data_IF_641050836964
#
_entry.id   IF_641050836964
#
_cell.length_a   1.000
_cell.length_b   1.000
_cell.length_c   1.000
_cell.angle_alpha   90.00
_cell.angle_beta   90.00
_cell.angle_gamma   90.00
#
_symmetry.space_group_name_H-M   'P 1'
#
loop_
_entity.id
_entity.type
_entity.pdbx_description
1 polymer ?
#
# COMPACT_ATOMS: atom_id res chain seq x y z
N UNK A 1 -30.21 2.95 -11.93
CA UNK A 1 -29.44 2.52 -10.92
C UNK A 1 -28.11 3.10 -10.22
N UNK A 2 -26.85 2.88 -11.50
CA UNK A 2 -25.60 3.89 -11.65
C UNK A 2 -25.76 5.26 -11.27
N UNK A 3 -26.43 6.08 -11.44
CA UNK A 3 -26.48 7.22 -11.08
C UNK A 3 -26.79 7.36 -9.67
N UNK A 4 -27.66 6.50 -8.59
CA UNK A 4 -27.88 6.32 -7.65
C UNK A 4 -26.74 6.09 -6.88
N UNK A 5 -25.68 5.05 -7.16
CA UNK A 5 -24.72 4.20 -6.89
C UNK A 5 -23.90 5.59 -6.92
N UNK A 6 -23.21 6.60 -8.07
CA UNK A 6 -22.06 7.36 -8.37
C UNK A 6 -22.84 8.67 -7.12
N UNK A 7 -24.19 8.92 -7.30
CA UNK A 7 -24.38 10.05 -6.08
C UNK A 7 -24.31 9.84 -4.82
N UNK A 8 -24.39 8.32 -4.25
CA UNK A 8 -23.79 8.02 -2.94
C UNK A 8 -22.53 7.75 -2.55
N UNK A 9 -21.59 7.47 -3.02
CA UNK A 9 -20.00 7.57 -3.15
C UNK A 9 -19.49 8.71 -3.39
N UNK A 10 -20.18 9.68 -4.03
CA UNK A 10 -19.98 11.17 -3.89
C UNK A 10 -19.63 11.69 -2.66
N UNK A 11 -20.70 10.67 -1.06
CA UNK A 11 -20.26 11.35 -0.41
C UNK A 11 -19.04 11.18 0.63
N UNK A 12 -17.92 10.23 0.11
CA UNK A 12 -16.70 9.73 0.82
C UNK A 12 -15.29 10.33 -0.39
N UNK A 13 -16.28 10.43 -2.17
CA UNK A 13 -15.14 10.42 -3.06
C UNK A 13 -15.30 11.60 -3.76
N UNK A 14 -14.83 12.50 -4.52
CA UNK A 14 -15.20 13.45 -5.12
C UNK A 14 -15.13 12.99 -6.15
N UNK A 15 -14.55 12.31 -6.75
CA UNK A 15 -14.69 11.89 -8.38
C UNK A 15 -14.91 10.43 -8.22
N UNK A 16 -16.14 9.64 -8.38
CA UNK A 16 -16.16 7.81 -7.72
C UNK A 16 -15.13 7.33 -9.08
N UNK A 17 -14.62 6.52 -9.04
CA UNK A 17 -13.85 5.97 -10.14
C UNK A 17 -15.23 4.51 -10.78
N UNK A 18 -15.44 4.40 -11.99
CA UNK A 18 -15.85 3.97 -12.56
C UNK A 18 -16.29 2.43 -12.59
N UNK A 19 -14.89 1.78 -12.58
CA UNK A 19 -15.03 0.43 -11.77
C UNK A 19 -14.93 0.03 -10.27
N UNK A 20 -14.61 0.88 -9.36
CA UNK A 20 -15.57 1.39 -8.34
C UNK A 20 -17.18 1.43 -8.27
N UNK A 21 -17.91 2.14 -9.29
CA UNK A 21 -19.01 2.47 -9.40
C UNK A 21 -19.69 0.81 -9.90
N UNK A 22 -18.54 0.44 -11.09
CA UNK A 22 -18.90 -0.85 -11.75
C UNK A 22 -19.29 -2.07 -10.47
N UNK A 23 -18.04 -2.09 -9.54
CA UNK A 23 -18.18 -3.25 -8.37
C UNK A 23 -19.69 -3.03 -7.92
N UNK A 24 -20.47 -1.95 -7.33
CA UNK A 24 -21.54 -1.90 -7.07
C UNK A 24 -23.37 -2.06 -7.63
N UNK A 25 -22.86 -2.17 -9.05
CA UNK A 25 -24.01 -2.64 -9.69
C UNK A 25 -24.07 -4.09 -9.84
N UNK A 26 -23.12 -4.85 -9.40
CA UNK A 26 -23.00 -6.81 -9.62
C UNK A 26 -23.70 -6.86 -8.35
N UNK A 27 -23.69 -8.60 -8.12
CA UNK A 27 -23.89 -8.81 -6.89
C UNK A 27 -22.04 -9.14 -6.44
N UNK A 28 -22.06 -9.07 -4.69
CA UNK A 28 -21.21 -9.08 -3.89
C UNK A 28 -21.00 -10.12 -3.81
N UNK A 29 -19.31 -10.99 -3.48
CA UNK A 29 -19.10 -12.02 -3.21
C UNK A 29 -19.03 -12.35 -1.12
N UNK A 30 -19.51 -13.15 -1.29
CA UNK A 30 -19.57 -13.28 0.33
C UNK A 30 -19.17 -14.59 0.81
N UNK A 31 -18.00 -14.74 0.92
CA UNK A 31 -17.42 -15.99 1.32
C UNK A 31 -16.75 -15.90 3.08
N UNK A 32 -17.46 -15.89 4.26
CA UNK A 32 -16.50 -15.46 5.29
C UNK A 32 -15.25 -16.56 5.50
N UNK A 33 -15.68 -17.72 5.35
CA UNK A 33 -14.26 -18.66 5.65
C UNK A 33 -12.92 -18.54 4.89
N UNK A 34 -13.09 -17.88 3.62
CA UNK A 34 -11.71 -17.36 2.75
C UNK A 34 -11.55 -16.03 2.80
N UNK A 35 -12.03 -15.39 4.08
CA UNK A 35 -11.60 -14.16 4.44
C UNK A 35 -12.70 -12.99 3.15
N UNK A 36 -13.29 -13.42 2.51
CA UNK A 36 -14.43 -12.72 1.53
C UNK A 36 -15.51 -11.91 2.44
N UNK A 37 -15.74 -10.64 2.52
CA UNK A 37 -17.23 -10.36 2.44
C UNK A 37 -17.29 -9.08 2.25
N UNK A 38 -17.57 -8.66 0.69
CA UNK A 38 -17.61 -7.20 0.54
C UNK A 38 -18.70 -6.42 1.65
N UNK A 39 -18.45 -5.40 1.24
CA UNK A 39 -19.27 -4.26 2.13
C UNK A 39 -21.02 -4.05 1.45
N UNK A 40 -21.38 -3.94 1.09
CA UNK A 40 -22.76 -3.64 0.80
C UNK A 40 -22.66 -1.68 0.62
N UNK A 41 -23.14 -1.05 -0.35
CA UNK A 41 -22.59 0.25 -0.52
C UNK A 41 -22.83 1.50 0.88
N UNK A 42 -23.68 1.42 1.62
CA UNK A 42 -24.14 1.94 2.47
C UNK A 42 -23.27 1.41 3.90
N UNK A 43 -22.80 -0.01 4.18
CA UNK A 43 -22.45 -0.57 5.41
C UNK A 43 -20.57 0.11 4.27
N UNK A 44 -20.03 0.24 3.28
CA UNK A 44 -18.93 0.40 3.24
C UNK A 44 -18.63 1.72 3.14
N UNK A 45 -19.90 2.94 2.97
CA UNK A 45 -19.60 4.17 3.43
C UNK A 45 -19.03 4.59 4.61
N UNK A 46 -20.33 3.75 5.56
CA UNK A 46 -20.36 3.87 7.34
C UNK A 46 -18.86 3.42 7.54
N UNK A 47 -18.35 2.53 7.16
CA UNK A 47 -17.01 1.92 7.41
C UNK A 47 -15.51 2.95 6.97
N UNK A 48 -16.04 3.68 5.88
CA UNK A 48 -15.08 4.27 5.62
C UNK A 48 -15.10 5.11 6.48
N UNK A 49 -15.85 6.27 7.02
CA UNK A 49 -16.03 7.45 7.94
C UNK A 49 -15.49 6.64 8.73
N UNK A 50 -16.04 5.64 9.60
CA UNK A 50 -14.64 5.20 10.69
C UNK A 50 -13.37 5.20 10.46
N UNK A 51 -13.01 4.58 9.28
CA UNK A 51 -11.45 4.43 9.11
C UNK A 51 -10.79 5.65 8.63
N UNK A 52 -11.92 6.65 7.96
CA UNK A 52 -11.19 8.51 8.30
C UNK A 52 -10.84 9.11 9.42
N UNK A 53 -11.79 8.58 10.47
CA UNK A 53 -11.49 9.30 11.88
C UNK A 53 -10.71 8.55 12.28
N UNK A 54 -10.28 7.25 12.54
CA UNK A 54 -9.40 6.10 13.07
C UNK A 54 -8.21 5.67 12.62
N UNK A 55 -7.84 6.01 11.13
CA UNK A 55 -6.59 5.60 10.55
C UNK A 55 -6.27 7.06 10.71
N UNK A 56 -4.55 7.30 10.25
CA UNK A 56 -4.02 8.18 9.81
C UNK A 56 -3.71 8.29 8.74
N UNK A 57 -4.02 7.27 7.06
CA UNK A 57 -4.21 7.13 6.25
C UNK A 57 -5.41 7.16 5.48
N UNK A 58 -6.50 6.94 6.27
CA UNK A 58 -8.17 7.05 6.02
C UNK A 58 -8.57 8.44 5.05
N UNK A 59 -7.87 9.45 5.21
CA UNK A 59 -8.07 10.84 4.83
C UNK A 59 -7.11 11.18 3.74
N UNK A 60 -5.75 10.99 3.93
CA UNK A 60 -4.55 11.79 3.28
C UNK A 60 -4.42 10.41 1.88
N UNK A 61 -4.62 9.21 1.88
CA UNK A 61 -4.73 8.36 0.88
C UNK A 61 -6.65 8.38 0.04
N UNK A 62 -7.01 8.98 0.79
CA UNK A 62 -8.51 8.91 0.90
C UNK A 62 -8.97 7.25 0.39
N UNK A 63 -8.70 6.44 1.64
CA UNK A 63 -9.49 4.83 1.74
C UNK A 63 -10.68 4.57 1.66
N UNK A 64 -11.31 3.98 0.80
CA UNK A 64 -13.16 3.66 0.59
C UNK A 64 -12.49 1.43 1.10
N UNK A 65 -14.02 1.54 2.32
CA UNK A 65 -13.89 0.33 2.46
C UNK A 65 -14.04 -0.72 1.30
N UNK A 66 -13.50 -1.81 1.23
CA UNK A 66 -14.86 -2.57 0.19
C UNK A 66 -14.66 -4.01 0.67
N UNK A 67 -14.35 -4.46 1.91
CA UNK A 67 -14.12 -6.17 2.01
C UNK A 67 -13.93 -5.55 3.45
N UNK A 68 -14.75 -6.30 5.01
CA UNK A 68 -14.30 -6.70 5.89
C UNK A 68 -14.49 -8.12 6.22
N UNK A 69 -14.06 -9.07 6.58
CA UNK A 69 -14.56 -10.79 6.90
C UNK A 69 -14.69 -10.65 8.52
N UNK A 70 -15.54 -9.38 8.80
CA UNK A 70 -15.57 -9.39 10.54
C UNK A 70 -14.23 -9.71 11.57
N UNK A 71 -13.30 -9.20 10.78
CA UNK A 71 -11.91 -9.08 11.79
C UNK A 71 -10.91 -8.63 11.43
N UNK A 72 -11.47 -7.06 10.95
CA UNK A 72 -11.07 -5.26 11.18
C UNK A 72 -9.75 -5.18 10.74
N UNK A 73 -9.94 -6.24 9.27
CA UNK A 73 -8.76 -5.84 8.30
C UNK A 73 -8.92 -5.93 6.93
N UNK A 74 -9.86 -4.11 7.11
CA UNK A 74 -10.30 -4.36 5.43
C UNK A 74 -9.84 -4.15 4.43
N UNK A 75 -9.89 -4.30 3.27
CA UNK A 75 -9.36 -4.18 2.10
C UNK A 75 -9.82 -3.07 1.78
N UNK A 76 -9.33 -1.97 0.88
CA UNK A 76 -9.69 -1.07 0.93
C UNK A 76 -8.87 -0.56 -0.24
N UNK A 77 -10.09 0.32 -1.22
CA UNK A 77 -9.69 1.11 -2.45
C UNK A 77 -8.88 2.70 -2.25
N UNK A 78 -8.16 2.73 -2.77
CA UNK A 78 -7.07 4.16 -2.77
C UNK A 78 -7.89 5.45 -3.83
N UNK A 79 -8.08 6.20 -3.10
CA UNK A 79 -8.60 7.09 -3.97
C UNK A 79 -7.86 8.26 -4.46
N UNK A 80 -7.03 8.74 -3.89
CA UNK A 80 -6.06 9.90 -3.76
C UNK A 80 -4.54 9.93 -3.79
N UNK A 81 -3.60 10.59 -3.77
CA UNK A 81 -2.17 10.27 -3.97
C UNK A 81 -1.88 9.54 -5.15
N UNK A 82 -0.33 9.14 -5.38
CA UNK A 82 0.40 8.29 -6.09
C UNK A 82 -0.20 6.79 -6.59
N UNK A 83 -0.38 6.45 -5.20
CA UNK A 83 -1.46 4.87 -5.33
C UNK A 83 -2.36 4.90 -6.19
N UNK A 84 -3.47 5.92 -6.24
CA UNK A 84 -4.92 6.29 -6.81
C UNK A 84 -5.27 4.72 -7.52
N UNK A 85 -6.03 4.26 -7.37
CA UNK A 85 -6.70 3.04 -8.15
C UNK A 85 -6.04 1.23 -7.45
N UNK A 86 -5.15 1.31 -6.74
CA UNK A 86 -4.33 0.27 -5.68
C UNK A 86 -5.42 -0.31 -4.75
N UNK A 87 -5.48 -1.55 -4.46
CA UNK A 87 -5.71 -1.99 -3.06
C UNK A 87 -5.12 -2.01 -2.10
N UNK A 88 -4.89 -1.02 -0.78
CA UNK A 88 -4.63 -1.39 0.20
C UNK A 88 -5.17 -2.54 1.11
N UNK A 89 -4.26 -3.34 1.76
CA UNK A 89 -4.91 -4.16 2.90
C UNK A 89 -4.76 -3.66 4.55
N UNK A 90 -5.60 -3.02 5.39
CA UNK A 90 -5.67 -2.13 6.81
C UNK A 90 -5.33 -3.65 7.49
N UNK A 91 -4.25 -3.83 8.32
CA UNK A 91 -4.07 -4.75 9.24
C UNK A 91 -4.14 -4.10 10.29
N UNK A 92 -4.53 -4.57 11.55
CA UNK A 92 -4.32 -4.01 12.80
C UNK A 92 -3.34 -4.31 14.15
N UNK A 93 -2.49 -5.54 13.66
CA UNK A 93 -1.93 -6.37 14.04
C UNK A 93 -0.37 -6.37 13.25
N UNK A 94 -0.28 -5.52 12.33
CA UNK A 94 0.56 -5.62 11.16
C UNK A 94 0.84 -4.75 9.83
N UNK A 95 1.81 -4.96 9.17
CA UNK A 95 2.14 -3.97 8.41
C UNK A 95 0.67 -3.36 7.11
N UNK A 96 0.84 -2.30 7.20
CA UNK A 96 -0.43 -1.58 6.25
C UNK A 96 0.12 -1.76 5.15
N UNK A 97 0.13 -2.86 4.22
CA UNK A 97 0.00 -3.17 2.51
C UNK A 97 -0.40 -2.53 1.81
N UNK A 98 0.38 -2.16 0.21
CA UNK A 98 -0.27 -2.14 -0.74
C UNK A 98 -0.31 -3.65 -1.69
N UNK A 99 -1.44 -4.33 -1.70
CA UNK A 99 -1.40 -5.93 -1.81
C UNK A 99 -1.59 -5.94 -3.67
N UNK A 100 -2.53 -5.18 -4.22
CA UNK A 100 -3.23 -5.19 -5.70
C UNK A 100 -3.04 -4.22 -6.28
N UNK A 101 -2.85 -3.62 -6.78
CA UNK A 101 -1.69 -3.37 -8.54
C UNK A 101 -3.75 -2.27 -9.30
N UNK A 102 -4.64 -2.66 -8.70
CA UNK A 102 -6.18 -2.06 -9.55
C UNK A 102 -7.20 -3.10 -8.35
N UNK A 103 -8.12 -2.53 -8.80
CA UNK A 103 -9.44 -3.34 -8.31
C UNK A 103 -10.01 -4.71 -8.92
N UNK A 104 -9.65 -4.41 -10.41
CA UNK A 104 -9.54 -5.40 -11.44
C UNK A 104 -8.53 -6.64 -10.47
N UNK A 105 -7.06 -6.64 -10.27
CA UNK A 105 -6.33 -7.82 -9.87
C UNK A 105 -7.27 -8.25 -8.44
N UNK A 106 -7.47 -7.35 -7.70
CA UNK A 106 -7.80 -8.09 -6.46
C UNK A 106 -9.58 -8.78 -7.13
N UNK A 107 -9.96 -8.44 -7.82
CA UNK A 107 -11.46 -9.16 -8.30
C UNK A 107 -10.98 -10.75 -8.56
N UNK A 108 -9.89 -10.56 -9.42
CA UNK A 108 -9.50 -11.41 -9.47
C UNK A 108 -8.37 -12.63 -8.81
N UNK A 109 -8.16 -12.09 -7.77
CA UNK A 109 -7.74 -12.71 -6.35
C UNK A 109 -8.74 -13.52 -5.89
N UNK A 110 -9.94 -12.57 -5.50
CA UNK A 110 -11.22 -13.47 -5.17
C UNK A 110 -11.81 -14.59 -5.71
N UNK A 111 -11.71 -14.11 -7.01
CA UNK A 111 -12.11 -15.49 -8.34
C UNK A 111 -11.25 -16.68 -7.73
N UNK A 112 -9.64 -16.63 -7.85
CA UNK A 112 -8.98 -17.51 -7.41
C UNK A 112 -8.86 -18.07 -6.10
N UNK A 113 -9.18 -17.41 -5.05
CA UNK A 113 -9.44 -18.08 -3.27
C UNK A 113 -10.65 -18.94 -3.86
N UNK A 114 -11.67 -18.33 -4.36
CA UNK A 114 -12.94 -18.52 -4.33
C UNK A 114 -13.04 -20.11 -5.41
N UNK A 115 -11.74 -20.32 -5.74
CA UNK A 115 -11.62 -21.62 -7.23
C UNK A 115 -11.10 -22.95 -6.43
N UNK A 116 -9.78 -22.00 -5.05
CA UNK A 116 -9.14 -22.96 -4.63
C UNK A 116 -9.54 -23.25 -3.21
N UNK A 117 -10.50 -22.56 -2.84
CA UNK A 117 -11.02 -22.85 -1.23
C UNK A 117 -9.90 -22.05 -0.59
N UNK A 118 -9.31 -21.23 -0.67
CA UNK A 118 -8.03 -20.23 0.18
C UNK A 118 -8.38 -19.46 0.35
N UNK A 119 -8.29 -19.33 1.67
CA UNK A 119 -8.11 -17.31 2.15
C UNK A 119 -7.69 -16.50 1.12
N UNK A 120 -7.94 -15.32 1.00
CA UNK A 120 -7.18 -14.87 -0.02
C UNK A 120 -5.92 -14.44 0.34
N UNK A 121 -5.65 -14.38 1.59
CA UNK A 121 -4.36 -14.11 2.05
C UNK A 121 -3.27 -15.29 1.79
N UNK A 122 -3.90 -16.37 1.98
CA UNK A 122 -3.04 -16.97 1.53
C UNK A 122 -2.75 -17.82 0.68
N UNK A 123 -3.30 -16.89 -0.65
CA UNK A 123 -2.87 -17.38 -1.61
C UNK A 123 -1.23 -16.92 -2.14
N UNK A 124 -0.38 -17.61 -3.18
CA UNK A 124 0.51 -17.63 -3.31
C UNK A 124 1.16 -16.46 -3.77
N UNK A 125 2.09 -16.01 -3.58
CA UNK A 125 2.82 -14.84 -3.52
C UNK A 125 3.11 -14.00 -5.34
N UNK A 126 1.83 -12.83 -4.72
CA UNK A 126 1.92 -12.00 -6.32
C UNK A 126 2.97 -11.17 -6.35
N UNK A 127 3.16 -11.23 -7.95
CA UNK A 127 4.30 -9.88 -8.33
C UNK A 127 3.67 -9.26 -8.55
N UNK A 128 4.02 -8.08 -7.43
CA UNK A 128 2.84 -6.58 -7.34
C UNK A 128 3.91 -6.21 -7.77
N UNK A 129 3.93 -5.17 -8.54
CA UNK A 129 4.62 -4.04 -10.01
C UNK A 129 3.41 -3.02 -10.45
N UNK A 130 3.10 -2.27 -9.74
CA UNK A 130 2.07 -1.23 -9.68
C UNK A 130 3.07 -0.41 -10.58
N UNK A 131 1.94 -0.18 -11.77
CA UNK A 131 2.73 1.31 -12.96
C UNK A 131 2.21 3.30 -12.42
N UNK A 132 3.46 3.31 -11.51
CA UNK A 132 3.13 4.22 -10.35
C UNK A 132 3.89 5.40 -12.13
N UNK A 133 3.35 6.24 -11.44
CA UNK A 133 3.85 7.56 -12.22
C UNK A 133 5.26 8.25 -11.11
N UNK A 134 6.31 7.96 -11.56
CA UNK A 134 7.47 8.03 -10.29
C UNK A 134 8.06 9.42 -10.42
N UNK A 135 7.70 10.39 -10.75
CA UNK A 135 8.05 11.41 -10.94
C UNK A 135 6.78 12.07 -9.84
N UNK A 136 5.72 11.75 -10.16
CA UNK A 136 4.77 12.43 -9.07
C UNK A 136 4.74 11.37 -7.85
N UNK A 137 5.60 10.68 -7.56
CA UNK A 137 5.56 9.48 -6.32
C UNK A 137 6.56 10.05 -5.86
N UNK A 138 7.77 11.42 -6.55
CA UNK A 138 9.02 11.68 -5.95
C UNK A 138 8.49 13.26 -5.12
N UNK A 139 8.03 13.72 -5.97
CA UNK A 139 7.04 14.93 -5.75
C UNK A 139 6.92 14.48 -4.40
N UNK A 140 5.57 14.23 -4.13
CA UNK A 140 4.66 13.80 -3.10
C UNK A 140 5.45 13.35 -1.75
N UNK A 141 6.52 12.23 -2.26
CA UNK A 141 7.07 11.60 -1.34
C UNK A 141 8.22 12.65 -0.57
N UNK A 142 8.82 13.63 -1.07
CA UNK A 142 9.22 14.89 -1.29
C UNK A 142 8.34 16.18 -0.09
N UNK A 143 7.35 15.91 -0.26
CA UNK A 143 6.57 17.06 -0.07
C UNK A 143 6.01 16.35 1.48
N UNK A 144 5.86 15.15 1.54
CA UNK A 144 5.76 14.41 2.79
C UNK A 144 6.95 14.57 4.10
N UNK A 145 7.88 14.42 3.35
CA UNK A 145 8.85 14.56 4.07
C UNK A 145 8.77 15.87 4.49
N UNK A 146 8.51 16.87 3.97
CA UNK A 146 8.69 17.95 4.31
C UNK A 146 7.58 18.65 5.45
N UNK A 147 6.06 17.87 5.20
CA UNK A 147 5.51 18.11 6.61
C UNK A 147 5.93 17.43 7.84
N UNK A 148 6.72 16.19 8.00
CA UNK A 148 6.90 15.84 9.29
C UNK A 148 6.39 15.71 10.13
N UNK A 149 5.00 14.44 10.20
CA UNK A 149 3.76 14.65 11.09
C UNK A 149 3.48 12.65 11.08
N UNK A 150 2.83 12.77 11.68
CA UNK A 150 2.59 10.85 12.19
C UNK A 150 1.99 10.17 10.61
N UNK A 151 1.17 11.38 10.61
CA UNK A 151 0.42 11.01 9.20
C UNK A 151 1.15 10.97 7.83
N UNK A 152 2.22 11.77 7.82
CA UNK A 152 2.95 11.72 6.60
C UNK A 152 4.12 10.45 6.56
N UNK A 153 4.29 10.32 8.05
CA UNK A 153 5.26 8.98 8.57
C UNK A 153 4.29 8.02 8.01
N UNK A 154 3.23 7.35 8.33
CA UNK A 154 2.60 6.37 7.56
C UNK A 154 2.80 6.55 6.62
N UNK A 155 2.21 7.36 5.78
CA UNK A 155 1.96 7.27 4.15
C UNK A 155 3.33 7.36 3.56
N UNK A 156 4.41 7.82 4.10
CA UNK A 156 5.61 7.49 3.92
C UNK A 156 6.09 5.89 3.95
N UNK A 157 5.57 5.34 4.75
CA UNK A 157 6.13 4.06 4.85
C UNK A 157 5.32 3.25 3.74
N UNK A 158 3.57 3.04 3.76
CA UNK A 158 3.39 2.54 2.44
C UNK A 158 3.69 2.72 1.36
N UNK A 159 3.99 3.85 0.75
CA UNK A 159 4.39 4.83 -0.50
C UNK A 159 5.63 4.22 -0.66
N UNK A 160 6.74 4.23 0.34
CA UNK A 160 8.65 3.48 0.13
C UNK A 160 8.02 2.22 -0.96
N UNK A 161 7.43 1.06 -0.66
CA UNK A 161 7.79 -0.39 -1.07
C UNK A 161 7.93 0.25 -3.20
N UNK A 162 6.69 1.29 -3.37
CA UNK A 162 6.65 1.61 -5.06
C UNK A 162 7.52 2.07 -5.44
N UNK A 163 8.53 2.92 -4.83
CA UNK A 163 9.53 3.52 -5.27
C UNK A 163 10.60 3.03 -6.13
N UNK A 164 10.73 3.30 -7.25
CA UNK A 164 12.09 2.71 -8.24
C UNK A 164 13.66 3.30 -7.92
N UNK A 165 13.71 1.86 -7.39
CA UNK A 165 15.15 2.22 -6.80
C UNK A 165 16.40 2.55 -7.63
N UNK A 166 16.11 3.28 -8.67
CA UNK A 166 16.88 3.92 -9.24
C UNK A 166 16.83 5.54 -9.15
N UNK A 167 15.48 5.78 -8.64
CA UNK A 167 15.59 7.18 -8.06
C UNK A 167 16.28 7.60 -6.66
N UNK A 168 17.67 7.24 -7.03
CA UNK A 168 18.25 7.47 -5.69
C UNK A 168 18.10 8.71 -4.56
N UNK A 169 18.05 9.83 -5.05
CA UNK A 169 18.08 11.20 -4.13
C UNK A 169 16.41 10.74 -3.03
N UNK A 170 15.40 10.54 -3.99
CA UNK A 170 14.20 10.23 -3.28
C UNK A 170 14.98 9.26 -1.99
N UNK A 171 15.48 7.90 -2.64
CA UNK A 171 15.88 6.81 -1.76
C UNK A 171 16.73 7.45 -0.69
N UNK A 172 17.22 7.98 -1.13
CA UNK A 172 18.35 8.89 -0.14
C UNK A 172 17.95 9.56 0.87
N UNK A 173 17.20 10.68 0.81
CA UNK A 173 16.35 11.01 1.48
C UNK A 173 15.53 10.42 2.64
N UNK A 174 14.58 9.59 1.64
CA UNK A 174 13.91 8.38 3.16
C UNK A 174 14.68 7.99 3.93
N UNK A 175 16.19 7.74 3.65
CA UNK A 175 17.38 6.79 4.18
C UNK A 175 17.76 7.41 5.45
N UNK A 176 17.48 9.10 5.24
CA UNK A 176 17.85 10.12 6.51
C UNK A 176 16.56 9.95 6.90
N UNK A 177 15.51 9.68 6.84
CA UNK A 177 14.33 10.52 7.58
C UNK A 177 14.16 9.74 9.41
N UNK A 178 13.81 10.50 10.39
CA UNK A 178 13.51 11.14 11.60
C UNK A 178 13.28 9.73 12.51
N UNK A 179 12.08 9.20 11.43
CA UNK A 179 11.14 7.56 11.89
C UNK A 179 11.97 6.69 11.05
N UNK A 180 12.41 5.81 12.30
CA UNK A 180 12.95 4.91 12.01
C UNK A 180 11.80 3.51 11.35
N UNK A 181 10.90 3.69 11.19
CA UNK A 181 9.89 3.11 10.46
C UNK A 181 9.64 3.14 8.85
N UNK A 182 10.29 4.47 7.98
CA UNK A 182 10.38 4.94 7.47
C UNK A 182 11.78 4.44 6.73
N UNK A 183 12.78 4.11 7.58
CA UNK A 183 14.52 4.04 7.16
C UNK A 183 14.50 2.60 6.79
N UNK A 184 13.61 1.77 7.85
CA UNK A 184 13.30 0.48 7.86
C UNK A 184 12.55 0.07 6.52
N UNK A 185 11.47 0.61 5.95
CA UNK A 185 10.99 0.68 4.95
C UNK A 185 11.86 0.67 3.56
N UNK A 186 12.61 1.88 3.47
CA UNK A 186 14.04 1.85 2.52
C UNK A 186 14.59 1.25 2.58
N UNK A 187 15.16 0.31 3.77
CA UNK A 187 15.87 -1.10 3.79
C UNK A 187 15.57 -2.52 2.74
N UNK A 188 14.03 -2.30 3.19
CA UNK A 188 13.15 -3.43 2.82
C UNK A 188 12.79 -3.19 1.19
N UNK A 189 12.87 -2.08 0.64
CA UNK A 189 12.82 -1.72 -0.41
C UNK A 189 14.21 -1.97 -1.07
N UNK A 190 15.37 -1.64 -0.58
CA UNK A 190 16.36 -2.30 -1.37
C UNK A 190 16.78 -3.76 -1.25
N UNK A 191 16.31 -4.21 0.02
CA UNK A 191 16.17 -5.76 -0.17
C UNK A 191 15.26 -6.11 -1.35
N UNK A 192 14.51 -6.23 -1.71
CA UNK A 192 13.37 -6.42 -2.96
C UNK A 192 14.24 -6.10 -4.08
N UNK A 193 14.53 -4.85 -4.12
CA UNK A 193 14.78 -4.17 -5.75
C UNK A 193 16.57 -3.93 -5.75
N UNK A 194 17.40 -3.93 -5.54
CA UNK A 194 18.67 -4.07 -5.12
C UNK A 194 19.04 -3.34 -6.46
N UNK A 195 19.72 -1.91 -5.98
CA UNK A 195 20.91 -0.92 -7.17
C UNK A 195 22.11 -1.08 -6.64
N UNK A 196 23.28 -1.30 -7.30
CA UNK A 196 24.36 -1.06 -6.90
C UNK A 196 24.77 0.81 -6.91
N UNK A 197 23.99 1.76 -7.58
CA UNK A 197 24.26 3.10 -7.21
C UNK A 197 23.60 3.14 -5.42
N UNK A 198 23.14 2.53 -4.82
CA UNK A 198 22.56 2.52 -3.31
C UNK A 198 23.52 2.11 -2.30
N UNK A 199 24.78 1.66 -2.41
CA UNK A 199 25.57 0.88 -1.98
C UNK A 199 25.81 1.93 -0.38
N UNK A 200 26.27 3.37 -0.45
CA UNK A 200 26.07 3.28 0.45
C UNK A 200 25.25 4.06 1.59
N UNK A 201 23.68 4.18 1.06
CA UNK A 201 22.47 4.44 1.57
C UNK A 201 22.08 3.21 2.22
N UNK A 202 22.59 1.69 1.83
CA UNK A 202 22.42 0.18 2.43
C UNK A 202 23.80 0.06 3.63
N UNK A 203 25.14 0.68 3.10
CA UNK A 203 26.05 0.92 4.49
C UNK A 203 25.25 1.69 5.46
N UNK A 204 24.80 2.99 5.05
CA UNK A 204 24.00 3.79 6.02
C UNK A 204 23.09 2.90 7.02
N UNK A 205 22.01 2.44 6.11
CA UNK A 205 20.99 1.60 6.98
C UNK A 205 21.47 0.08 7.98
N UNK A 206 22.61 -0.03 6.89
CA UNK A 206 23.17 -1.27 8.12
C UNK A 206 23.85 -1.07 9.59
N UNK A 207 24.35 0.26 9.67
CA UNK A 207 24.89 0.85 10.80
C UNK A 207 23.76 1.38 11.36
N UNK A 208 22.64 1.87 11.25
CA UNK A 208 21.54 2.47 12.29
C UNK A 208 21.51 1.82 13.27
N UNK A 209 21.33 2.81 14.58
CA UNK A 209 21.15 2.56 15.66
C UNK A 209 20.29 2.11 16.46
N UNK A 210 19.09 1.56 15.66
CA UNK A 210 18.02 1.07 15.85
C UNK A 210 18.05 -0.48 15.41
N UNK A 211 18.19 -1.21 15.80
CA UNK A 211 18.53 -2.99 15.43
C UNK A 211 17.40 -3.26 14.25
N UNK A 212 15.96 -2.85 14.51
CA UNK A 212 14.68 -2.83 13.79
C UNK A 212 15.27 -2.37 12.17
N UNK A 213 15.95 -1.16 11.78
CA UNK A 213 16.13 -0.84 10.67
C UNK A 213 17.67 -1.54 10.07
N UNK A 214 18.31 -1.50 10.78
CA UNK A 214 19.76 -1.91 11.16
C UNK A 214 20.14 -3.55 10.29
N UNK A 215 19.00 -4.46 10.89
CA UNK A 215 18.69 -5.32 10.57
C UNK A 215 18.53 -6.02 8.87
N UNK A 216 17.46 -5.03 8.56
CA UNK A 216 17.13 -5.18 6.91
C UNK A 216 18.32 -4.51 6.18
N UNK A 217 18.83 -3.45 7.01
CA UNK A 217 19.90 -2.39 6.18
C UNK A 217 20.91 -3.48 5.99
N UNK A 218 21.37 -4.65 6.63
CA UNK A 218 22.38 -5.89 6.49
C UNK A 218 21.80 -6.67 5.61
N UNK A 219 20.14 -6.74 4.87
CA UNK A 219 20.23 -7.84 4.21
C UNK A 219 20.41 -6.86 2.83
N UNK A 220 19.68 -5.60 3.08
CA UNK A 220 20.10 -5.10 1.77
C UNK A 220 21.02 -4.25 1.31
N UNK A 221 22.48 -4.36 2.03
CA UNK A 221 23.70 -4.51 2.05
C UNK A 221 24.11 -5.52 1.33
N UNK A 222 23.82 -6.44 1.74
CA UNK A 222 24.07 -7.62 1.17
C UNK A 222 23.37 -8.19 -0.33
N UNK A 223 22.32 -7.80 -0.27
CA UNK A 223 21.89 -7.75 -1.69
C UNK A 223 22.22 -6.97 -2.59
N UNK A 224 22.66 -5.38 -2.38
CA UNK A 224 23.26 -4.48 -3.02
C UNK A 224 24.99 -5.16 -3.59
N UNK A 225 25.78 -6.00 -3.07
CA UNK A 225 27.05 -6.36 -2.99
C UNK A 225 27.01 -7.69 -4.10
N UNK A 226 26.01 -8.29 -3.96
CA UNK A 226 25.32 -9.36 -4.93
C UNK A 226 25.07 -9.02 -6.49
N UNK A 227 24.79 -8.39 -6.30
CA UNK A 227 24.80 -7.62 -7.69
C UNK A 227 25.62 -6.70 -8.56
N UNK A 228 26.53 -6.19 -7.74
CA UNK A 228 27.75 -5.60 -7.89
C UNK A 228 28.80 -6.09 -8.32
N UNK A 229 28.75 -7.37 -7.97
CA UNK A 229 29.75 -8.71 -8.07
C UNK A 229 29.53 -9.61 -9.24
N UNK A 230 28.19 -9.03 -10.43
CA UNK A 230 27.62 -9.74 -10.97
C UNK A 230 27.56 -8.76 -12.40
N UNK A 231 27.83 -7.48 -12.16
CA UNK A 231 28.28 -6.10 -13.89
C UNK A 231 29.77 -6.44 -13.64
#
# INVERSE_FOLDING_TARGET
MTNSIQSALKACINTPPDDLVALYTSPLPIYPDLRIAFLILPDAINYTHAIHERTLLGTSMGLFALNDANDSNPYCYITRGPAKGCILHLHHDGDVVIEYTSLAAFLDAVCTAMKQGLPIEDLPGKDFRPKIDQDYLCDHISHLIAIDSDEAECELTVLTPLLDTARVDSVRALSEHSSFFVREAVARLITSQPNAHLIKVAELLANDRHSQVAQPGKRALSAVNNIARLN
#
